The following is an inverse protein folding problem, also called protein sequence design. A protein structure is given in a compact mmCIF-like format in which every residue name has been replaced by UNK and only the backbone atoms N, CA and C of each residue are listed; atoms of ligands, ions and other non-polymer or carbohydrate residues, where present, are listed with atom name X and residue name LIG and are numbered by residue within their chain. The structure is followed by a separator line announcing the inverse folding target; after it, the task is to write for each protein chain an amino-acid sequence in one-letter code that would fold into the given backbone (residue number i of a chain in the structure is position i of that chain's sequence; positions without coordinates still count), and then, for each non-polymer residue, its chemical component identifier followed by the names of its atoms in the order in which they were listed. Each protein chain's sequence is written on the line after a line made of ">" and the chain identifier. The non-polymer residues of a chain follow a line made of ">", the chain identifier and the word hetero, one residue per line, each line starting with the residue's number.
data_IF_794580558341
#
_entry.id   IF_794580558341
#
_cell.length_a   1.000
_cell.length_b   1.000
_cell.length_c   1.000
_cell.angle_alpha   90.00
_cell.angle_beta   90.00
_cell.angle_gamma   90.00
#
_symmetry.space_group_name_H-M   'P 1'
#
loop_
_entity.id
_entity.type
_entity.pdbx_description
1 polymer ?
#
# COMPACT_ATOMS: atom_id res chain seq x y z
N UNK A 1 -0.49 -13.05 -21.22
CA UNK A 1 -0.62 -12.80 -19.52
C UNK A 1 0.26 -12.25 -19.10
N UNK A 2 0.47 -10.85 -18.58
CA UNK A 2 1.30 -9.91 -18.72
C UNK A 2 1.64 -10.39 -17.10
N UNK A 3 2.88 -10.30 -16.94
CA UNK A 3 3.23 -11.00 -15.70
C UNK A 3 3.45 -10.02 -14.60
N UNK A 4 2.11 -10.51 -13.44
CA UNK A 4 2.42 -9.37 -12.69
C UNK A 4 3.63 -9.15 -11.77
N UNK A 5 4.10 -7.93 -11.75
CA UNK A 5 5.15 -7.80 -10.75
C UNK A 5 4.70 -7.55 -9.38
N UNK A 6 5.27 -8.50 -8.56
CA UNK A 6 4.66 -8.64 -7.20
C UNK A 6 5.21 -7.04 -6.90
N UNK A 7 5.00 -6.33 -5.83
CA UNK A 7 5.34 -5.10 -5.14
C UNK A 7 6.39 -5.68 -4.04
N UNK A 8 7.49 -4.67 -4.84
CA UNK A 8 8.66 -5.51 -3.33
C UNK A 8 8.79 -4.34 -2.53
N UNK A 9 9.15 -5.11 -1.16
CA UNK A 9 8.68 -4.52 0.12
C UNK A 9 9.70 -3.15 0.16
N UNK A 10 10.94 -2.95 -0.89
CA UNK A 10 11.55 -1.86 -0.91
C UNK A 10 11.20 -0.88 -1.58
N UNK A 11 10.38 -1.57 -2.74
CA UNK A 11 9.17 -0.41 -3.77
C UNK A 11 8.25 -0.07 -2.56
N UNK A 12 7.48 -0.36 -1.90
CA UNK A 12 6.88 -0.17 -1.04
C UNK A 12 6.91 0.70 -0.17
N UNK A 13 8.35 0.53 0.38
CA UNK A 13 8.90 1.27 1.45
C UNK A 13 9.10 2.84 1.16
N UNK A 14 9.98 2.92 -0.38
CA UNK A 14 10.19 4.15 -1.05
C UNK A 14 8.44 5.22 -1.43
N UNK A 15 7.69 4.69 -1.88
CA UNK A 15 6.51 4.70 -2.24
C UNK A 15 5.87 5.47 -1.02
N UNK A 16 6.09 4.58 0.18
CA UNK A 16 5.03 4.91 1.43
C UNK A 16 6.45 6.62 2.09
N UNK A 17 7.35 6.50 1.92
CA UNK A 17 8.82 7.52 2.42
C UNK A 17 8.20 8.90 1.42
N UNK A 18 8.25 9.00 0.09
CA UNK A 18 7.51 9.64 -0.74
C UNK A 18 6.43 10.44 -0.31
N UNK A 19 5.04 9.64 0.40
CA UNK A 19 4.19 10.45 0.75
C UNK A 19 4.57 10.93 1.68
N UNK A 20 4.77 10.27 2.86
CA UNK A 20 4.90 10.66 4.55
C UNK A 20 5.76 12.17 4.50
N UNK A 21 6.88 12.24 3.64
CA UNK A 21 7.60 13.66 3.67
C UNK A 21 6.80 15.10 3.50
N UNK A 22 5.57 14.85 2.24
CA UNK A 22 4.87 15.62 2.23
C UNK A 22 4.11 16.14 3.23
N UNK A 23 3.36 15.12 3.47
CA UNK A 23 1.90 15.12 3.97
C UNK A 23 2.35 15.08 5.61
N UNK A 24 3.58 15.14 6.45
CA UNK A 24 3.78 14.34 7.85
C UNK A 24 3.07 13.54 8.33
N UNK A 25 3.73 12.42 7.32
CA UNK A 25 2.84 11.14 7.61
C UNK A 25 1.44 10.69 7.80
N UNK A 26 0.70 11.58 7.38
CA UNK A 26 -0.65 11.41 7.16
C UNK A 26 -1.14 11.03 6.00
N UNK A 27 -1.84 10.27 5.26
CA UNK A 27 -2.22 9.91 4.32
C UNK A 27 -3.26 10.68 3.38
N UNK A 28 -2.81 11.62 2.70
CA UNK A 28 -3.97 12.54 2.07
C UNK A 28 -5.55 11.47 1.67
N UNK A 29 -6.48 11.53 1.76
CA UNK A 29 -7.83 11.36 1.62
C UNK A 29 -7.64 11.51 0.11
N UNK A 30 -8.29 10.20 -0.76
CA UNK A 30 -8.08 10.22 -2.08
C UNK A 30 -6.89 9.75 -2.79
N UNK A 31 -5.97 9.98 -2.69
CA UNK A 31 -4.23 9.57 -2.73
C UNK A 31 -4.43 8.28 -2.96
N UNK A 32 -3.44 8.13 -4.22
CA UNK A 32 -2.73 6.96 -4.11
C UNK A 32 -2.40 5.90 -3.26
N UNK A 33 -1.78 6.25 -2.19
CA UNK A 33 -1.60 5.44 -0.95
C UNK A 33 -2.45 5.36 -0.06
N UNK A 34 -4.04 5.65 0.13
CA UNK A 34 -4.92 5.51 0.65
C UNK A 34 -5.52 4.60 0.14
N UNK A 35 -5.53 4.78 -1.25
CA UNK A 35 -6.23 3.29 -2.15
C UNK A 35 -5.32 2.13 -2.08
N UNK A 36 -3.75 2.34 -1.81
CA UNK A 36 -2.75 1.01 -1.71
C UNK A 36 -3.25 0.37 -0.34
N UNK A 37 -2.91 1.62 0.34
CA UNK A 37 -3.32 0.92 1.69
C UNK A 37 -4.82 0.05 1.78
N UNK A 38 -6.16 1.01 1.52
CA UNK A 38 -7.55 0.18 1.20
C UNK A 38 -7.27 -1.39 0.85
N UNK A 39 -6.81 -0.60 -0.48
CA UNK A 39 -6.67 -2.30 -1.01
C UNK A 39 -5.57 -3.62 0.03
N UNK A 40 -4.22 -3.37 0.77
CA UNK A 40 -3.90 -4.02 1.12
C UNK A 40 -4.47 -4.53 2.59
N UNK A 41 -4.80 -3.37 3.00
CA UNK A 41 -6.29 -4.27 4.38
C UNK A 41 -7.26 -5.30 3.66
N UNK A 42 -7.41 -4.82 2.78
CA UNK A 42 -9.17 -6.15 2.00
C UNK A 42 -8.05 -7.19 2.04
N UNK A 43 -7.12 -7.59 1.19
CA UNK A 43 -6.51 -8.09 1.03
C UNK A 43 -5.88 -9.12 2.43
N UNK A 44 -5.52 -8.52 3.47
CA UNK A 44 -4.87 -8.85 4.70
C UNK A 44 -5.98 -9.55 5.08
N UNK A 45 -7.53 -8.90 5.45
CA UNK A 45 -8.34 -9.36 6.08
C UNK A 45 -8.92 -10.55 5.12
N UNK A 46 -8.65 -11.15 4.42
CA UNK A 46 -9.05 -12.01 3.29
C UNK A 46 -7.59 -13.39 4.10
N UNK A 47 -6.32 -12.78 4.32
CA UNK A 47 -5.17 -13.76 5.07
C UNK A 47 -5.86 -13.91 6.39
N UNK A 48 -6.17 -13.54 7.27
CA UNK A 48 -6.92 -13.43 8.80
C UNK A 48 -7.36 -14.24 8.35
N UNK A 49 -8.27 -14.91 8.14
CA UNK A 49 -9.83 -16.05 7.91
C UNK A 49 -8.35 -17.36 7.75
N UNK A 50 -7.35 -17.79 7.93
CA UNK A 50 -6.54 -18.53 7.71
C UNK A 50 -5.48 -18.67 8.66
N UNK A 51 -5.63 -18.43 10.10
CA UNK A 51 -4.55 -19.47 10.86
C UNK A 51 -5.21 -19.60 12.16
#
# INVERSE_FOLDING_TARGET
>A
MTKSINMTTKASARIQSAGAAKTGGQTAKGSFAARAQSAAAKTANSSSAKK
#
